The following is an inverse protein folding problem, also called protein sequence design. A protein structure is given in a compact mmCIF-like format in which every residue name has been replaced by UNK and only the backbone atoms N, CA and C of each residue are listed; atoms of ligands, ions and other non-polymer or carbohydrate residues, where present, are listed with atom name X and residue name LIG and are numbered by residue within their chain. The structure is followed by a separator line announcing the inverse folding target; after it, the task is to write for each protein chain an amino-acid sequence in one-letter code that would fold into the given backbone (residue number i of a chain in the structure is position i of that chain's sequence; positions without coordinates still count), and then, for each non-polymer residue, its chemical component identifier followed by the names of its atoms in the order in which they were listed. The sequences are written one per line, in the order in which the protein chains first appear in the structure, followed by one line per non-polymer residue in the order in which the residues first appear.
data_IF_873034106918
#
_entry.id   IF_873034106918
#
_cell.length_a   1.000
_cell.length_b   1.000
_cell.length_c   1.000
_cell.angle_alpha   90.00
_cell.angle_beta   90.00
_cell.angle_gamma   90.00
#
_symmetry.space_group_name_H-M   'P 1'
#
loop_
_entity.id
_entity.type
_entity.pdbx_description
1 polymer ?
#
# COMPACT_ATOMS: atom_id res chain seq x y z
N UNK A 1 -4.05 6.15 19.50
CA UNK A 1 -3.01 6.03 18.74
C UNK A 1 -1.94 6.56 19.16
N UNK A 2 -0.39 5.89 19.99
CA UNK A 2 0.49 6.48 20.68
C UNK A 2 1.22 7.27 20.05
N UNK A 3 1.48 8.59 20.62
CA UNK A 3 2.76 9.41 20.01
C UNK A 3 4.32 9.10 19.88
N UNK A 4 4.33 8.33 20.25
CA UNK A 4 5.63 7.25 20.08
C UNK A 4 5.42 6.22 18.72
N UNK A 5 4.62 5.98 17.77
CA UNK A 5 4.38 5.62 16.74
C UNK A 5 3.74 6.62 15.27
N UNK A 6 3.47 7.77 16.06
CA UNK A 6 3.36 8.56 15.47
C UNK A 6 4.52 9.35 14.86
N UNK A 7 5.44 9.82 15.08
CA UNK A 7 6.48 10.75 15.09
C UNK A 7 7.26 10.03 14.42
N UNK A 8 8.11 8.81 14.26
CA UNK A 8 8.75 8.30 13.17
C UNK A 8 8.42 8.46 11.85
N UNK A 9 7.04 7.92 11.77
CA UNK A 9 6.21 7.94 10.63
C UNK A 9 5.93 9.26 9.71
N UNK A 10 5.63 10.23 11.11
CA UNK A 10 5.77 11.53 10.40
C UNK A 10 7.19 12.10 10.11
N UNK A 11 8.30 11.43 10.81
CA UNK A 11 9.84 11.83 10.39
C UNK A 11 10.36 11.37 9.00
N UNK A 12 10.10 10.36 8.95
CA UNK A 12 10.49 9.63 7.82
C UNK A 12 9.97 10.05 6.66
N UNK A 13 8.48 10.34 6.53
CA UNK A 13 7.77 11.10 5.55
C UNK A 13 8.04 13.09 4.99
N UNK A 14 8.42 13.52 6.17
CA UNK A 14 9.29 14.60 6.34
C UNK A 14 10.41 14.41 5.45
N UNK A 15 11.09 13.54 5.73
CA UNK A 15 12.51 13.97 5.29
C UNK A 15 12.50 12.77 3.74
N UNK A 16 11.67 11.81 3.36
CA UNK A 16 11.86 11.61 2.25
C UNK A 16 11.59 12.61 1.20
N UNK A 17 10.09 13.19 1.50
CA UNK A 17 9.65 14.48 0.73
C UNK A 17 10.57 15.64 0.72
N UNK A 18 11.35 16.23 1.72
CA UNK A 18 12.50 16.59 1.67
C UNK A 18 13.30 16.94 0.24
N UNK A 19 13.97 15.76 0.81
CA UNK A 19 14.59 14.61 -0.24
C UNK A 19 14.27 14.75 -1.78
N UNK A 20 13.03 14.01 -2.19
CA UNK A 20 12.46 14.02 -3.06
C UNK A 20 12.16 15.77 -3.24
N UNK A 21 11.90 16.54 -3.31
CA UNK A 21 12.01 17.94 -3.40
C UNK A 21 13.53 18.94 -3.94
N UNK A 22 14.04 18.20 -3.16
CA UNK A 22 15.71 18.72 -3.20
C UNK A 22 16.50 17.97 -4.21
N UNK A 23 16.15 16.66 -4.69
CA UNK A 23 16.77 16.00 -5.86
C UNK A 23 15.74 16.10 -6.81
N UNK A 24 14.92 16.36 -7.34
CA UNK A 24 13.75 16.27 -8.28
C UNK A 24 14.72 16.86 -9.57
N UNK A 25 15.77 17.92 -9.05
CA UNK A 25 16.18 18.67 -10.60
C UNK A 25 17.62 18.20 -10.98
N UNK A 26 17.96 16.61 -10.27
CA UNK A 26 19.51 16.35 -10.27
C UNK A 26 19.50 15.19 -11.53
N UNK A 27 18.36 14.73 -12.22
CA UNK A 27 18.61 13.34 -13.27
C UNK A 27 18.15 14.17 -14.49
N UNK A 28 18.54 13.53 -15.38
CA UNK A 28 18.47 13.03 -16.75
C UNK A 28 17.47 12.24 -16.84
N UNK A 29 16.51 12.40 -16.91
CA UNK A 29 15.14 11.65 -17.45
C UNK A 29 15.54 10.90 -18.71
N UNK A 30 15.42 9.67 -18.62
CA UNK A 30 15.56 8.67 -19.77
C UNK A 30 14.26 8.24 -20.36
N UNK A 31 14.14 7.99 -21.58
CA UNK A 31 12.84 7.95 -22.35
C UNK A 31 11.45 8.24 -21.52
N UNK A 32 11.38 9.85 -21.24
CA UNK A 32 10.33 10.59 -20.90
C UNK A 32 8.75 10.39 -21.17
N UNK A 33 8.53 9.76 -22.03
CA UNK A 33 7.03 9.96 -22.40
C UNK A 33 6.41 8.39 -22.38
N UNK A 34 7.12 7.32 -22.77
CA UNK A 34 6.44 6.36 -22.80
C UNK A 34 6.80 5.76 -20.79
N UNK A 35 7.80 6.09 -20.12
CA UNK A 35 7.80 5.93 -18.89
C UNK A 35 6.82 6.74 -18.08
N UNK A 36 6.83 7.91 -18.32
CA UNK A 36 5.82 8.77 -17.61
C UNK A 36 4.39 8.44 -17.65
N UNK A 37 3.95 7.78 -18.96
CA UNK A 37 2.90 7.02 -19.30
C UNK A 37 2.39 6.07 -18.02
N UNK A 38 3.41 5.12 -18.49
CA UNK A 38 2.67 3.85 -17.48
C UNK A 38 3.36 4.42 -16.18
N UNK A 39 3.98 5.44 -15.72
CA UNK A 39 4.23 5.37 -14.36
C UNK A 39 2.79 6.61 -13.77
N UNK A 40 2.44 7.54 -14.62
CA UNK A 40 1.31 7.91 -14.04
C UNK A 40 -0.39 6.92 -14.37
N UNK A 41 -0.08 6.19 -15.20
CA UNK A 41 -1.57 4.81 -15.21
C UNK A 41 -1.30 4.20 -14.41
N UNK A 42 -0.09 3.70 -13.55
CA UNK A 42 0.25 3.15 -12.38
C UNK A 42 -0.06 3.48 -11.04
N UNK A 43 0.15 5.26 -10.97
CA UNK A 43 -0.53 5.61 -10.31
C UNK A 43 -1.88 5.86 -9.89
N UNK A 44 -2.65 6.10 -10.21
CA UNK A 44 -3.90 6.04 -11.02
C UNK A 44 -4.51 4.65 -10.50
N UNK A 45 -4.61 3.61 -10.84
CA UNK A 45 -4.64 2.63 -10.79
C UNK A 45 -4.38 2.34 -8.98
N UNK A 46 -3.08 2.36 -8.55
CA UNK A 46 -3.16 2.10 -7.44
C UNK A 46 -4.36 3.25 -6.77
N UNK A 47 -4.17 4.45 -6.91
CA UNK A 47 -5.30 5.17 -5.72
C UNK A 47 -6.53 4.63 -6.31
N UNK A 48 -6.93 4.54 -7.29
CA UNK A 48 -8.47 3.82 -7.34
C UNK A 48 -8.97 2.77 -7.17
N UNK A 49 -7.36 2.09 -6.76
CA UNK A 49 -7.71 0.49 -6.01
C UNK A 49 -7.67 0.58 -4.62
N UNK A 50 -6.77 1.22 -4.27
CA UNK A 50 -6.53 1.42 -2.74
C UNK A 50 -8.07 2.06 -2.20
N UNK A 51 -8.35 3.00 -2.98
CA UNK A 51 -9.58 3.90 -2.28
C UNK A 51 -10.40 2.88 -2.37
N UNK A 52 -10.95 2.55 -3.61
CA UNK A 52 -11.92 1.42 -3.65
C UNK A 52 -11.68 0.05 -2.30
N UNK A 53 -10.87 -0.62 -2.48
CA UNK A 53 -11.01 -1.64 -1.24
C UNK A 53 -10.85 -0.65 0.48
N UNK A 54 -10.34 0.55 0.80
CA UNK A 54 -10.85 1.10 1.93
C UNK A 54 -12.46 1.83 1.95
N UNK A 55 -12.64 1.93 1.04
CA UNK A 55 -14.03 2.12 0.78
C UNK A 55 -14.94 0.85 1.16
N UNK A 56 -14.61 -0.71 0.83
CA UNK A 56 -15.41 -1.55 1.11
C UNK A 56 -14.89 -1.72 2.59
N UNK A 57 -13.69 -1.70 3.22
CA UNK A 57 -13.38 -1.48 4.31
C UNK A 57 -14.35 -0.43 5.98
N UNK A 58 -14.37 0.83 5.16
CA UNK A 58 -15.26 1.30 5.36
C UNK A 58 -16.53 1.17 5.79
N UNK A 59 -17.23 0.38 4.81
CA UNK A 59 -18.63 -0.17 5.31
C UNK A 59 -19.12 -1.51 5.93
N UNK A 60 -18.10 -1.79 6.62
CA UNK A 60 -17.78 -3.33 7.14
C UNK A 60 -18.13 -3.01 8.45
N UNK A 61 -18.69 -2.12 9.18
CA UNK A 61 -19.09 -1.80 10.23
C UNK A 61 -20.08 -0.52 10.33
N UNK A 62 -21.58 -0.94 11.00
CA UNK A 62 -22.37 -0.01 11.35
C UNK A 62 -21.56 1.74 12.16
N UNK A 63 -21.71 2.77 12.64
CA UNK A 63 -21.16 3.66 12.92
C UNK A 63 -20.86 2.60 15.30
N UNK A 64 -22.42 2.03 15.56
CA UNK A 64 -22.09 1.47 16.59
C UNK A 64 -21.39 0.05 16.95
N UNK A 65 -21.24 -0.56 15.90
CA UNK A 65 -20.46 -1.80 15.92
C UNK A 65 -18.97 -1.93 15.87
N UNK A 66 -18.45 -2.42 17.20
CA UNK A 66 -17.20 -2.87 17.77
C UNK A 66 -16.82 -4.00 17.39
N UNK A 67 -17.33 -5.17 16.61
CA UNK A 67 -17.07 -6.52 16.12
C UNK A 67 -16.27 -5.96 14.82
N UNK A 68 -15.23 -7.04 14.95
CA UNK A 68 -14.45 -7.26 13.68
C UNK A 68 -15.35 -8.02 12.84
N UNK A 69 -15.64 -7.81 11.54
CA UNK A 69 -15.80 -8.67 10.31
C UNK A 69 -14.67 -8.98 9.37
N UNK A 70 -14.75 -10.14 8.80
CA UNK A 70 -14.04 -10.37 7.38
C UNK A 70 -14.52 -9.78 6.35
N UNK A 71 -13.32 -8.92 5.71
CA UNK A 71 -13.52 -8.25 4.52
C UNK A 71 -13.68 -9.05 3.25
N UNK A 72 -14.57 -8.45 2.81
CA UNK A 72 -15.54 -9.19 1.40
C UNK A 72 -15.49 -8.81 -0.11
N UNK A 73 -15.66 -9.33 -0.93
CA UNK A 73 -15.56 -7.93 -2.11
C UNK A 73 -13.99 -7.70 -2.75
N UNK A 74 -14.12 -7.42 -4.20
CA UNK A 74 -13.17 -6.98 -4.68
C UNK A 74 -11.72 -7.87 -4.64
N UNK A 75 -10.43 -7.60 -4.53
CA UNK A 75 -9.66 -9.09 -3.76
C UNK A 75 -9.53 -9.11 -2.37
N UNK A 76 -10.27 -8.97 -1.28
CA UNK A 76 -10.38 -9.37 -0.19
C UNK A 76 -11.07 -10.55 -0.48
N UNK A 77 -10.94 -11.52 -1.33
CA UNK A 77 -11.49 -12.56 -2.14
C UNK A 77 -10.28 -13.45 -1.80
N UNK A 78 -9.00 -12.49 -2.40
CA UNK A 78 -8.00 -13.12 -2.87
C UNK A 78 -6.57 -13.26 -1.79
N UNK A 79 -6.70 -12.22 -0.95
CA UNK A 79 -5.50 -11.59 -0.23
C UNK A 79 -6.21 -10.85 1.04
N UNK A 80 -5.75 -10.97 2.11
CA UNK A 80 -5.40 -10.10 3.51
C UNK A 80 -6.03 -8.81 3.32
N UNK A 81 -4.50 -7.92 2.54
CA UNK A 81 -4.61 -6.45 2.39
C UNK A 81 -4.57 -6.32 0.79
N UNK A 82 -5.60 -6.30 0.23
CA UNK A 82 -5.29 -5.57 -1.00
C UNK A 82 -5.04 -4.05 -1.58
N UNK A 83 -5.76 -4.06 -0.41
CA UNK A 83 -5.10 -1.92 -0.29
C UNK A 83 -3.81 -1.58 -0.28
N UNK A 84 -3.11 -2.22 0.45
CA UNK A 84 -1.48 -2.12 0.71
C UNK A 84 -0.65 -2.83 -1.11
N UNK A 85 -1.46 -3.64 -1.78
CA UNK A 85 -1.20 -3.92 -3.32
C UNK A 85 -1.22 -2.51 -3.79
N UNK A 86 -2.84 -1.64 -3.99
CA UNK A 86 -2.68 -0.82 -4.76
C UNK A 86 -1.85 0.31 -4.48
N UNK A 87 -1.42 0.33 -3.17
CA UNK A 87 -0.33 1.33 -2.34
C UNK A 87 0.74 1.15 -2.97
N UNK A 88 1.07 0.48 -3.02
CA UNK A 88 2.70 -0.24 -3.63
C UNK A 88 2.34 0.15 -5.14
N UNK A 89 1.43 0.15 -6.00
CA UNK A 89 1.36 0.29 -7.40
C UNK A 89 1.54 1.92 -7.58
N UNK A 90 0.59 2.33 -6.86
CA UNK A 90 1.21 3.92 -6.66
C UNK A 90 2.30 4.36 -6.59
N UNK A 91 3.05 4.10 -5.14
CA UNK A 91 4.76 4.54 -5.40
C UNK A 91 5.46 3.64 -5.86
N UNK A 92 5.33 2.71 -6.80
CA UNK A 92 6.24 2.17 -8.08
C UNK A 92 5.52 3.24 -9.43
N UNK A 93 4.06 3.65 -9.59
CA UNK A 93 4.11 4.49 -10.57
C UNK A 93 4.69 6.17 -10.40
N UNK A 94 4.61 6.44 -8.98
CA UNK A 94 5.68 7.70 -8.35
C UNK A 94 7.21 7.61 -8.28
N UNK A 95 7.78 6.32 -8.68
CA UNK A 95 9.04 6.02 -8.75
C UNK A 95 9.71 6.02 -10.34
N UNK A 96 8.65 5.53 -10.67
CA UNK A 96 8.57 5.48 -12.62
C UNK A 96 8.75 7.02 -12.86
N UNK A 97 7.95 7.81 -12.30
CA UNK A 97 8.07 9.18 -12.87
C UNK A 97 9.14 9.99 -12.11
N UNK A 98 9.25 10.19 -11.46
CA UNK A 98 10.70 10.59 -10.49
C UNK A 98 11.82 10.04 -10.88
N UNK A 99 12.12 8.63 -11.44
CA UNK A 99 13.43 8.27 -12.13
C UNK A 99 14.65 8.29 -11.02
N UNK A 100 14.21 8.54 -9.78
CA UNK A 100 15.51 9.02 -8.76
C UNK A 100 15.58 7.77 -7.94
N UNK A 101 16.85 7.71 -7.46
CA UNK A 101 17.04 6.70 -6.37
C UNK A 101 16.42 7.22 -5.05
N UNK A 102 15.84 8.47 -4.76
CA UNK A 102 15.13 8.67 -3.46
C UNK A 102 13.98 8.29 -3.64
N UNK A 103 13.22 8.02 -5.35
CA UNK A 103 11.69 7.29 -5.00
C UNK A 103 12.10 6.08 -5.37
N UNK A 104 12.40 5.38 -5.57
CA UNK A 104 13.40 3.91 -5.68
C UNK A 104 13.29 3.54 -4.46
N UNK A 105 13.96 3.99 -3.50
CA UNK A 105 14.32 3.71 -1.96
C UNK A 105 12.72 4.53 -1.53
N UNK A 106 12.10 4.97 -1.60
CA UNK A 106 11.06 5.48 -0.71
C UNK A 106 10.00 3.62 -1.62
N UNK A 107 10.07 3.72 -2.48
CA UNK A 107 8.93 2.46 -3.17
C UNK A 107 9.42 1.19 -2.05
N UNK A 108 10.66 1.11 -2.15
CA UNK A 108 11.33 0.03 -1.79
C UNK A 108 11.21 -0.24 -0.20
N UNK A 109 11.19 0.61 0.64
CA UNK A 109 10.76 0.97 2.01
C UNK A 109 9.07 0.53 2.54
N UNK A 110 8.50 1.27 1.65
CA UNK A 110 6.83 0.92 1.49
C UNK A 110 7.19 -0.38 1.33
N UNK A 111 7.53 -0.89 0.58
CA UNK A 111 7.57 -2.83 0.04
C UNK A 111 7.74 -3.55 1.11
N UNK A 112 8.84 -3.22 2.07
CA UNK A 112 9.09 -4.03 2.85
C UNK A 112 8.35 -3.88 4.43
N UNK A 113 7.64 -2.25 4.23
CA UNK A 113 6.63 -2.02 5.46
C UNK A 113 5.46 -2.90 4.94
N UNK A 114 4.89 -2.31 3.90
CA UNK A 114 3.61 -3.33 4.01
C UNK A 114 3.46 -4.47 3.89
N UNK A 115 4.40 -5.17 3.31
CA UNK A 115 4.74 -6.91 3.23
C UNK A 115 4.87 -7.11 4.62
N UNK A 116 5.16 -7.11 5.60
CA UNK A 116 5.61 -7.00 6.96
C UNK A 116 3.77 -7.10 7.74
N UNK A 117 3.34 -5.86 6.99
CA UNK A 117 2.23 -5.45 7.87
C UNK A 117 0.84 -6.24 7.36
N UNK A 118 1.03 -7.01 6.14
CA UNK A 118 0.12 -7.63 5.41
C UNK A 118 0.34 -9.11 6.13
N UNK A 119 1.44 -9.57 6.61
CA UNK A 119 1.82 -11.29 7.48
C UNK A 119 1.21 -10.83 8.33
N UNK A 120 1.29 -9.66 9.57
CA UNK A 120 0.52 -9.27 10.49
C UNK A 120 -1.14 -9.81 10.63
N UNK A 121 -1.58 -9.24 9.45
CA UNK A 121 -3.14 -9.08 9.05
C UNK A 121 -3.70 -10.12 8.98
N UNK A 122 -2.37 -11.02 8.32
CA UNK A 122 -3.35 -12.11 7.84
C UNK A 122 -3.11 -13.17 9.12
N UNK A 123 -2.26 -12.94 9.61
CA UNK A 123 -1.82 -14.09 10.83
C UNK A 123 -3.13 -13.63 11.89
N UNK A 124 -3.21 -12.55 12.36
CA UNK A 124 -4.23 -11.51 13.18
C UNK A 124 -5.50 -12.20 12.62
N UNK A 125 -5.65 -11.88 11.56
CA UNK A 125 -7.45 -12.61 10.88
C UNK A 125 -7.53 -14.01 11.09
N UNK A 126 -6.26 -14.65 10.92
CA UNK A 126 -6.29 -16.23 10.96
C UNK A 126 -6.63 -16.61 12.16
N UNK A 127 -6.17 -16.14 13.48
CA UNK A 127 -6.08 -16.01 14.81
C UNK A 127 -7.46 -15.46 15.46
N UNK A 128 -7.88 -14.70 15.04
CA UNK A 128 -9.30 -14.36 15.36
C UNK A 128 -10.33 -14.60 14.49
N UNK A 129 -10.14 -15.04 13.40
CA UNK A 129 -11.55 -15.90 13.12
C UNK A 129 -11.79 -17.30 12.96
N UNK A 130 -10.03 -17.67 12.89
CA UNK A 130 -10.35 -19.40 13.07
C UNK A 130 -10.68 -19.97 11.66
N UNK A 131 -11.62 -21.10 11.54
CA UNK A 131 -12.04 -22.10 10.62
C UNK A 131 -12.82 -21.16 9.81
N UNK A 132 -12.67 -19.42 10.03
CA UNK A 132 -14.35 -18.79 9.03
C UNK A 132 -13.63 -18.28 8.60
N UNK A 133 -12.14 -17.92 8.59
CA UNK A 133 -11.17 -17.33 7.45
C UNK A 133 -10.76 -17.84 6.60
N UNK A 134 -11.11 -17.69 5.69
CA UNK A 134 -10.15 -18.54 3.90
C UNK A 134 -9.03 -19.06 4.29
N UNK A 135 -8.63 -20.01 4.56
CA UNK A 135 -7.16 -20.04 4.42
C UNK A 135 -6.42 -20.30 2.81
N UNK A 136 -6.53 -20.27 2.34
CA UNK A 136 -6.34 -19.79 0.98
C UNK A 136 -5.86 -18.56 0.58
N UNK A 137 -6.46 -17.71 1.75
CA UNK A 137 -6.17 -16.09 1.48
C UNK A 137 -4.95 -15.94 1.41
N UNK A 138 -4.12 -15.33 0.56
CA UNK A 138 -2.98 -14.83 0.35
C UNK A 138 -2.39 -13.44 1.41
N UNK A 139 -1.51 -12.91 1.72
CA UNK A 139 -1.36 -11.59 2.55
C UNK A 139 -1.57 -10.69 1.51
N UNK A 140 -0.68 -10.60 0.25
CA UNK A 140 -1.13 -9.21 -0.31
C UNK A 140 -0.92 -9.60 -1.88
N UNK A 141 0.08 -10.03 -2.28
CA UNK A 141 -0.17 -10.49 -4.02
C UNK A 141 -1.19 -11.69 -4.25
N UNK A 142 -1.90 -11.93 -5.14
CA UNK A 142 -2.86 -12.65 -5.55
C UNK A 142 -2.23 -14.05 -6.24
N UNK A 143 -2.81 -15.17 -5.37
CA UNK A 143 -1.66 -16.13 -5.68
C UNK A 143 -0.09 -16.85 -5.25
N UNK A 144 -0.04 -15.56 -4.97
CA UNK A 144 1.87 -15.75 -4.82
C UNK A 144 1.71 -15.60 -3.14
N UNK A 145 1.76 -14.35 -2.98
CA UNK A 145 2.27 -14.07 -1.59
C UNK A 145 1.08 -12.81 -0.69
#
# INVERSE_FOLDING_TARGET
MCITTALPIALFYTLTVFAECRFAHAVDLVDMERTHLIGVALFFTGLAGNLYHHYLLSNLRKADEKEYKIPTGGLFELVAAPHYLFELLGWLGAALVGQHPVHAFVFASMTFYLADRSVAQSTWNRGKFGARYPATRKHLVPYIF
#
